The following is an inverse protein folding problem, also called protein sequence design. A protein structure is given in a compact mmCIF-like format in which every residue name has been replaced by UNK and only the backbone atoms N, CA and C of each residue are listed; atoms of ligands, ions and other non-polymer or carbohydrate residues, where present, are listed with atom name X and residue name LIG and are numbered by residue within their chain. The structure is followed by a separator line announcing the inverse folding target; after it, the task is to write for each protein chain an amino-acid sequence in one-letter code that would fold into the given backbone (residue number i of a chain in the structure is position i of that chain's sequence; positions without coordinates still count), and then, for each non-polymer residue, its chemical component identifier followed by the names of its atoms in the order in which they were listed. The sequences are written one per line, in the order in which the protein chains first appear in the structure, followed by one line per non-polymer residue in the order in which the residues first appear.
data_IF_458988619946
#
_entry.id   IF_458988619946
#
_cell.length_a   1.000
_cell.length_b   1.000
_cell.length_c   1.000
_cell.angle_alpha   90.00
_cell.angle_beta   90.00
_cell.angle_gamma   90.00
#
_symmetry.space_group_name_H-M   'P 1'
#
loop_
_entity.id
_entity.type
_entity.pdbx_description
1 polymer ?
#
# COMPACT_ATOMS: atom_id res chain seq x y z
N UNK A 1 -50.83 8.65 20.74
CA UNK A 1 -51.18 7.59 21.54
C UNK A 1 -50.13 6.78 21.24
N UNK A 2 -49.34 5.86 21.90
CA UNK A 2 -49.06 5.62 23.78
C UNK A 2 -47.78 5.79 23.98
N UNK A 3 -47.77 6.15 25.01
CA UNK A 3 -46.43 6.26 25.74
C UNK A 3 -45.86 4.95 26.35
N UNK A 4 -44.61 4.46 26.35
CA UNK A 4 -44.04 3.64 27.25
C UNK A 4 -42.83 4.22 27.91
N UNK A 5 -42.98 4.68 29.15
CA UNK A 5 -42.11 4.74 30.05
C UNK A 5 -41.70 3.57 30.72
N UNK A 6 -40.03 3.38 30.79
CA UNK A 6 -40.09 1.93 31.43
C UNK A 6 -38.84 3.02 32.47
N UNK A 7 -38.99 2.36 33.53
CA UNK A 7 -38.22 3.44 34.55
C UNK A 7 -36.86 2.66 35.02
N UNK A 8 -36.22 3.83 35.54
CA UNK A 8 -34.96 3.35 35.82
C UNK A 8 -34.97 2.76 37.55
N UNK A 9 -34.46 1.83 37.82
CA UNK A 9 -34.46 1.54 39.15
C UNK A 9 -33.08 1.75 39.51
N UNK A 10 -33.22 2.75 40.46
CA UNK A 10 -32.12 3.04 41.47
C UNK A 10 -31.62 1.76 42.55
N UNK A 11 -30.84 1.23 42.05
CA UNK A 11 -30.06 0.24 43.22
C UNK A 11 -29.52 1.09 44.30
N UNK A 12 -29.98 1.04 44.80
CA UNK A 12 -29.36 1.38 46.42
C UNK A 12 -28.45 0.91 46.75
N UNK A 13 -26.89 0.54 47.13
CA UNK A 13 -25.63 0.07 47.26
C UNK A 13 -25.97 0.56 49.01
N UNK A 14 -26.23 -0.45 49.47
CA UNK A 14 -26.09 -0.70 51.29
C UNK A 14 -24.69 -0.97 51.66
N UNK A 15 -24.30 0.51 52.03
CA UNK A 15 -22.95 0.68 52.97
C UNK A 15 -22.72 -0.60 53.67
N UNK A 16 -21.74 -1.51 53.46
CA UNK A 16 -21.21 -2.65 54.27
C UNK A 16 -20.71 -1.84 55.57
N UNK A 17 -21.02 -2.32 56.58
CA UNK A 17 -20.66 -1.96 58.59
C UNK A 17 -19.27 -2.18 58.65
N UNK A 18 -18.62 -1.28 59.17
CA UNK A 18 -17.26 -1.96 59.77
C UNK A 18 -17.34 -2.71 60.42
N UNK A 19 -16.08 -3.74 60.23
CA UNK A 19 -15.75 -4.85 61.40
C UNK A 19 -14.90 -3.66 62.25
N UNK A 20 -15.59 -4.35 63.76
CA UNK A 20 -14.43 -4.11 65.17
C UNK A 20 -13.53 -4.84 65.13
N UNK A 21 -11.93 -3.73 65.53
CA UNK A 21 -11.14 -4.93 65.63
C UNK A 21 -10.61 -5.90 66.69
N UNK A 22 -11.01 -7.07 66.19
CA UNK A 22 -10.52 -8.75 66.90
C UNK A 22 -8.75 -8.42 67.49
N UNK A 23 -8.60 -7.88 68.52
CA UNK A 23 -7.27 -8.43 69.01
C UNK A 23 -7.20 -10.05 69.13
N UNK A 24 -6.42 -10.20 68.08
CA UNK A 24 -5.79 -11.65 67.79
C UNK A 24 -4.39 -11.50 68.03
N UNK A 25 -3.60 -11.79 69.30
CA UNK A 25 -2.57 -12.24 69.64
C UNK A 25 -1.78 -13.41 68.78
N UNK A 26 -0.53 -13.15 68.86
CA UNK A 26 0.69 -14.26 68.26
C UNK A 26 0.62 -14.24 67.06
N UNK A 27 2.13 -14.34 66.31
CA UNK A 27 3.33 -14.64 65.86
C UNK A 27 3.44 -13.94 64.75
N UNK A 28 4.47 -12.79 65.17
CA UNK A 28 4.98 -12.09 63.83
C UNK A 28 6.38 -13.76 63.43
N UNK A 29 5.68 -13.99 62.16
CA UNK A 29 6.66 -14.69 61.07
C UNK A 29 7.11 -13.16 60.78
N UNK A 30 8.84 -13.28 60.76
CA UNK A 30 9.62 -11.90 60.21
C UNK A 30 9.57 -12.05 58.32
N UNK A 31 8.65 -11.01 58.49
CA UNK A 31 8.49 -10.30 56.74
C UNK A 31 10.06 -10.18 56.57
N UNK A 32 10.49 -10.95 55.52
CA UNK A 32 11.90 -10.36 55.35
C UNK A 32 11.76 -8.71 54.59
N UNK A 33 11.38 -8.17 55.22
CA UNK A 33 11.41 -6.66 54.52
C UNK A 33 12.75 -6.30 53.97
N UNK A 34 12.22 -6.51 52.21
CA UNK A 34 13.39 -5.95 51.15
C UNK A 34 13.63 -4.13 52.10
N UNK A 35 15.04 -4.34 52.10
CA UNK A 35 15.56 -3.16 52.56
C UNK A 35 15.60 -2.05 51.75
N UNK A 36 14.74 -0.59 52.34
CA UNK A 36 14.78 0.37 51.09
C UNK A 36 15.39 1.29 50.63
N UNK A 37 17.21 0.41 50.43
CA UNK A 37 18.06 0.74 49.30
C UNK A 37 17.47 -0.28 48.39
N UNK A 38 17.23 -1.11 48.66
CA UNK A 38 16.81 -2.14 47.32
C UNK A 38 15.53 -2.19 46.85
N UNK A 39 14.77 -1.58 47.71
CA UNK A 39 13.32 -1.14 46.94
C UNK A 39 13.37 0.00 46.04
N UNK A 40 14.16 1.38 46.18
CA UNK A 40 14.52 2.17 45.35
C UNK A 40 15.34 1.66 44.31
N UNK A 41 16.40 0.70 44.29
CA UNK A 41 17.08 0.35 42.93
C UNK A 41 16.40 -0.47 42.01
N UNK A 42 15.31 -1.06 42.78
CA UNK A 42 14.35 -1.95 41.89
C UNK A 42 13.81 -0.85 41.15
N UNK A 43 13.14 -0.04 41.80
CA UNK A 43 11.99 1.15 41.67
C UNK A 43 12.61 1.99 40.04
N UNK A 44 13.82 2.34 40.68
CA UNK A 44 14.69 3.00 39.35
C UNK A 44 14.97 1.92 38.33
N UNK A 45 15.31 0.82 38.34
CA UNK A 45 15.27 -0.35 36.91
C UNK A 45 14.08 -0.48 36.63
N UNK A 46 13.12 -0.84 36.98
CA UNK A 46 11.70 -0.80 36.32
C UNK A 46 11.34 0.59 35.60
N UNK A 47 11.95 1.86 36.04
CA UNK A 47 11.36 2.81 35.62
C UNK A 47 12.07 3.34 34.14
N UNK A 48 13.78 2.33 34.26
CA UNK A 48 14.45 2.66 32.84
C UNK A 48 13.86 1.37 31.90
N UNK A 49 13.13 0.38 32.61
CA UNK A 49 12.73 -0.79 31.85
C UNK A 49 11.45 -0.59 31.40
N UNK A 50 10.45 0.56 31.74
CA UNK A 50 9.56 1.00 31.51
C UNK A 50 9.92 2.28 30.12
N UNK A 51 11.05 2.82 30.14
CA UNK A 51 11.36 4.49 29.74
C UNK A 51 11.81 3.66 28.32
N UNK A 52 12.57 2.61 28.34
CA UNK A 52 12.73 1.63 27.14
C UNK A 52 11.87 0.91 26.36
N UNK A 53 10.77 0.27 26.95
CA UNK A 53 9.73 -0.35 26.62
C UNK A 53 9.40 0.60 25.67
N UNK A 54 8.53 1.73 26.21
CA UNK A 54 8.15 3.01 25.77
C UNK A 54 8.70 3.42 24.30
N UNK A 55 9.87 3.96 24.57
CA UNK A 55 11.16 4.02 23.37
C UNK A 55 10.62 2.71 21.93
N UNK A 56 10.99 1.42 22.34
CA UNK A 56 10.85 0.30 21.94
C UNK A 56 9.56 0.81 20.92
N UNK A 57 8.26 0.56 21.69
CA UNK A 57 6.94 1.13 20.99
C UNK A 57 6.53 1.42 20.49
N UNK A 58 7.19 3.20 20.50
CA UNK A 58 7.50 4.00 19.50
C UNK A 58 8.03 3.92 18.21
N UNK A 59 9.06 2.86 18.64
CA UNK A 59 9.73 2.97 16.98
C UNK A 59 9.19 1.97 16.25
N UNK A 60 8.39 0.44 17.04
CA UNK A 60 7.62 -0.17 16.28
C UNK A 60 6.13 0.69 15.74
N UNK A 61 5.80 1.17 16.59
CA UNK A 61 4.55 2.27 15.91
C UNK A 61 5.19 2.69 15.13
N UNK A 62 5.92 4.06 14.68
CA UNK A 62 6.74 4.24 13.87
C UNK A 62 6.63 3.70 12.51
N UNK A 63 7.36 2.67 12.60
CA UNK A 63 7.96 1.43 11.46
C UNK A 63 6.49 1.17 10.90
N UNK A 64 6.06 0.53 11.67
CA UNK A 64 4.28 -0.07 11.28
C UNK A 64 3.29 1.15 10.17
N UNK A 65 3.79 2.11 10.82
CA UNK A 65 2.47 3.36 10.19
C UNK A 65 3.31 3.61 8.93
N UNK A 66 4.70 3.66 8.42
CA UNK A 66 5.38 3.80 7.38
C UNK A 66 5.07 2.25 6.53
N UNK A 67 4.91 1.25 6.94
CA UNK A 67 4.55 0.15 6.45
C UNK A 67 3.30 0.08 5.87
N UNK A 68 2.11 0.29 6.70
CA UNK A 68 0.52 0.52 6.44
C UNK A 68 0.67 1.60 4.80
N UNK A 69 1.78 2.81 5.15
CA UNK A 69 1.50 3.83 4.42
C UNK A 69 1.90 3.42 2.69
N UNK A 70 2.88 2.48 2.76
CA UNK A 70 3.87 1.99 1.98
C UNK A 70 2.75 0.64 1.02
N UNK A 71 2.36 -0.15 2.26
CA UNK A 71 1.55 -0.98 1.45
C UNK A 71 0.06 -0.64 1.09
N UNK A 72 -0.48 0.85 1.42
CA UNK A 72 -1.50 1.26 1.20
C UNK A 72 -1.07 1.73 -0.29
N UNK A 73 -0.21 2.10 -0.42
CA UNK A 73 0.55 3.04 -1.85
C UNK A 73 0.22 1.60 -2.83
N UNK A 74 0.44 0.69 -2.91
CA UNK A 74 1.14 -0.60 -3.54
C UNK A 74 0.27 -1.63 -3.94
N UNK A 75 -0.95 -1.78 -2.88
CA UNK A 75 -1.88 -2.58 -2.67
C UNK A 75 -2.69 -3.17 -4.09
N UNK A 76 -2.82 -2.27 -4.44
CA UNK A 76 -3.93 -2.20 -6.06
C UNK A 76 -2.34 -2.87 -7.36
N UNK A 77 -1.50 -2.44 -6.79
CA UNK A 77 -0.35 -3.34 -7.81
C UNK A 77 -0.12 -4.14 -8.72
N UNK A 78 -0.76 -5.96 -7.93
CA UNK A 78 -0.79 -6.88 -8.71
C UNK A 78 -2.18 -7.34 -9.49
N UNK A 79 -3.44 -6.13 -9.01
CA UNK A 79 -4.38 -6.07 -9.95
C UNK A 79 -4.04 -5.74 -10.55
N UNK A 80 -3.42 -4.16 -10.91
CA UNK A 80 -3.25 -3.44 -11.86
C UNK A 80 -2.45 -3.60 -13.37
N UNK A 81 -1.75 -4.89 -12.80
CA UNK A 81 -0.63 -5.49 -13.41
C UNK A 81 -1.56 -6.70 -14.55
N UNK A 82 -2.44 -7.42 -13.87
CA UNK A 82 -2.92 -8.31 -14.96
C UNK A 82 -4.00 -7.48 -15.59
N UNK A 83 -4.68 -6.48 -15.00
CA UNK A 83 -5.52 -5.27 -15.77
C UNK A 83 -4.70 -4.41 -17.21
N UNK A 84 -3.12 -4.15 -16.98
CA UNK A 84 -2.69 -4.09 -17.94
C UNK A 84 -2.88 -4.88 -19.55
N UNK A 85 -3.13 -6.56 -19.30
CA UNK A 85 -3.51 -7.57 -20.42
C UNK A 85 -4.63 -6.70 -20.85
N UNK A 86 -5.82 -6.03 -20.55
CA UNK A 86 -6.85 -5.60 -21.34
C UNK A 86 -6.02 -4.72 -22.11
N UNK A 87 -5.80 -3.33 -21.30
CA UNK A 87 -5.28 -2.31 -21.89
C UNK A 87 -4.37 -2.72 -23.29
N UNK A 88 -3.43 -4.01 -23.19
CA UNK A 88 -2.83 -3.93 -24.69
C UNK A 88 -3.86 -5.05 -25.90
N UNK A 89 -4.96 -5.45 -24.97
CA UNK A 89 -5.64 -6.42 -26.04
C UNK A 89 -6.82 -5.02 -26.43
N UNK A 90 -6.97 -4.00 -25.83
CA UNK A 90 -7.81 -2.72 -26.61
C UNK A 90 -7.00 -1.87 -27.49
N UNK A 91 -5.39 -1.99 -27.51
CA UNK A 91 -4.98 -1.48 -28.17
C UNK A 91 -4.40 -2.18 -29.21
N UNK A 92 -4.47 -3.52 -29.28
CA UNK A 92 -3.99 -3.94 -30.49
C UNK A 92 -5.50 -4.27 -31.32
N UNK A 93 -6.52 -4.09 -30.86
CA UNK A 93 -8.11 -4.02 -31.56
C UNK A 93 -7.90 -2.88 -32.24
N UNK A 94 -7.89 -2.10 -31.91
CA UNK A 94 -7.63 -0.44 -32.49
C UNK A 94 -6.58 -0.51 -33.45
N UNK A 95 -5.28 -1.11 -33.56
CA UNK A 95 -4.05 -1.22 -34.49
C UNK A 95 -4.60 -2.10 -35.71
N UNK A 96 -5.73 -3.20 -35.25
CA UNK A 96 -6.09 -4.61 -36.15
C UNK A 96 -7.24 -3.73 -36.61
N UNK A 97 -8.08 -2.71 -36.56
CA UNK A 97 -9.29 -1.96 -37.07
C UNK A 97 -8.84 -1.02 -37.68
N UNK A 98 -7.92 -0.41 -37.64
CA UNK A 98 -7.10 0.70 -38.31
C UNK A 98 -6.63 0.47 -39.73
N UNK A 99 -6.30 -1.00 -39.71
CA UNK A 99 -5.70 -1.58 -40.83
C UNK A 99 -7.03 -1.90 -41.95
N UNK A 100 -8.15 -1.48 -41.93
CA UNK A 100 -9.47 -2.08 -42.29
C UNK A 100 -10.69 -0.94 -41.98
N UNK A 101 -10.25 -0.10 -42.86
CA UNK A 101 -11.12 1.63 -42.58
C UNK A 101 -11.99 1.34 -43.52
N UNK A 102 -12.34 0.42 -44.87
CA UNK A 102 -13.11 0.82 -45.45
C UNK A 102 -14.53 0.69 -45.44
N UNK A 103 -14.89 0.12 -44.14
CA UNK A 103 -16.48 0.26 -43.57
C UNK A 103 -16.93 0.90 -42.76
N UNK A 104 -17.96 1.66 -42.81
CA UNK A 104 -18.40 2.91 -41.86
C UNK A 104 -18.73 1.64 -40.51
N UNK A 105 -19.21 0.69 -40.69
CA UNK A 105 -19.48 0.05 -39.20
C UNK A 105 -18.06 -0.63 -38.56
N UNK A 106 -16.84 -0.68 -39.32
CA UNK A 106 -15.59 -0.64 -38.43
C UNK A 106 -15.10 0.64 -37.97
N UNK A 107 -15.52 1.96 -38.45
CA UNK A 107 -15.24 3.11 -37.68
C UNK A 107 -15.73 2.90 -36.65
N UNK A 108 -17.06 2.53 -36.56
CA UNK A 108 -18.43 3.25 -35.72
C UNK A 108 -17.60 2.39 -34.06
N UNK A 109 -17.36 1.12 -34.70
CA UNK A 109 -16.80 -0.04 -33.45
C UNK A 109 -15.02 0.78 -33.09
N UNK A 110 -14.29 1.17 -33.97
CA UNK A 110 -13.12 1.67 -33.60
C UNK A 110 -13.05 2.84 -32.73
N UNK A 111 -14.25 3.70 -33.07
CA UNK A 111 -14.29 5.05 -32.31
C UNK A 111 -14.85 4.51 -30.80
N UNK A 112 -15.34 3.03 -30.45
CA UNK A 112 -16.03 2.38 -29.82
C UNK A 112 -15.23 2.12 -28.69
N UNK A 113 -14.02 1.15 -29.41
CA UNK A 113 -13.20 0.70 -28.22
C UNK A 113 -12.22 2.28 -28.04
N UNK A 114 -11.58 3.07 -28.73
CA UNK A 114 -10.93 4.30 -28.38
C UNK A 114 -11.68 4.84 -26.94
N UNK A 115 -12.75 4.79 -27.36
CA UNK A 115 -13.58 5.31 -25.92
C UNK A 115 -13.06 4.73 -25.03
N UNK A 116 -13.44 3.43 -24.84
CA UNK A 116 -13.42 2.33 -24.07
C UNK A 116 -11.57 2.49 -23.15
N UNK A 117 -10.60 2.48 -24.22
CA UNK A 117 -9.48 2.21 -23.67
C UNK A 117 -9.23 4.05 -23.25
N UNK A 118 -9.93 5.18 -23.44
CA UNK A 118 -9.55 6.36 -22.64
C UNK A 118 -10.47 6.68 -21.63
N UNK A 119 -11.20 5.96 -21.34
CA UNK A 119 -12.25 5.92 -19.97
C UNK A 119 -11.27 5.00 -19.14
N UNK A 120 -9.84 3.54 -19.47
CA UNK A 120 -9.12 3.10 -18.94
C UNK A 120 -8.27 3.90 -18.39
N UNK A 121 -7.59 4.68 -19.32
CA UNK A 121 -6.91 5.49 -19.28
C UNK A 121 -6.65 6.47 -18.06
N UNK A 122 -8.05 7.06 -18.25
CA UNK A 122 -8.55 8.28 -16.95
C UNK A 122 -8.58 6.98 -15.44
N UNK A 123 -8.64 5.88 -15.88
CA UNK A 123 -9.31 5.19 -14.35
C UNK A 123 -7.47 4.40 -13.87
N UNK A 124 -6.30 4.40 -14.74
CA UNK A 124 -5.53 4.25 -14.45
C UNK A 124 -4.67 5.57 -13.85
N UNK A 125 -4.70 6.43 -14.34
CA UNK A 125 -4.19 8.32 -14.09
C UNK A 125 -4.73 8.63 -12.43
N UNK A 126 -6.62 8.33 -12.31
CA UNK A 126 -6.82 8.30 -10.94
C UNK A 126 -5.94 6.96 -10.03
N UNK A 127 -5.55 6.34 -10.60
CA UNK A 127 -4.91 5.61 -9.25
C UNK A 127 -3.27 5.71 -9.50
N UNK A 128 -2.39 6.73 -10.30
CA UNK A 128 -1.25 6.95 -10.71
C UNK A 128 -0.48 5.82 -10.88
N UNK A 129 -1.20 5.44 -12.19
CA UNK A 129 -0.74 4.56 -13.21
C UNK A 129 -0.46 5.04 -14.13
N UNK A 130 0.37 5.23 -14.56
CA UNK A 130 0.82 6.04 -15.97
C UNK A 130 1.84 5.31 -17.19
N UNK A 131 1.26 5.53 -18.31
CA UNK A 131 2.10 5.14 -19.18
C UNK A 131 3.37 5.51 -19.35
N UNK A 132 4.54 4.70 -19.25
CA UNK A 132 6.06 5.26 -19.97
C UNK A 132 6.34 5.72 -21.26
N UNK A 133 6.35 7.04 -21.49
CA UNK A 133 6.99 7.58 -22.69
C UNK A 133 8.19 7.21 -22.98
N UNK A 134 8.54 6.19 -23.88
CA UNK A 134 10.25 5.68 -23.90
C UNK A 134 10.59 6.04 -25.63
N UNK A 135 9.75 6.48 -26.38
CA UNK A 135 10.31 6.18 -27.85
C UNK A 135 11.09 7.28 -28.04
N UNK A 136 12.35 6.78 -28.38
CA UNK A 136 13.62 7.97 -28.64
C UNK A 136 14.44 7.97 -27.52
N UNK A 137 14.08 7.62 -26.38
CA UNK A 137 15.13 7.40 -25.51
C UNK A 137 15.96 6.41 -25.17
N UNK A 138 17.21 7.29 -24.75
CA UNK A 138 18.10 6.23 -24.13
C UNK A 138 17.94 4.54 -23.51
N UNK A 139 18.14 4.25 -23.87
CA UNK A 139 17.74 2.34 -22.91
C UNK A 139 18.40 2.16 -21.58
N UNK A 140 17.46 2.38 -21.21
CA UNK A 140 17.91 1.82 -19.15
C UNK A 140 17.30 0.40 -18.36
N UNK A 141 18.22 -0.34 -18.57
CA UNK A 141 18.39 -1.60 -17.59
C UNK A 141 17.02 -1.93 -16.75
N UNK A 142 16.73 -0.79 -16.04
CA UNK A 142 15.76 -0.64 -14.93
C UNK A 142 14.31 -0.61 -15.42
N UNK A 143 14.14 0.16 -16.15
CA UNK A 143 12.67 0.40 -16.93
C UNK A 143 12.53 -0.51 -18.52
N UNK A 144 13.51 -1.04 -18.86
CA UNK A 144 13.36 -1.57 -20.59
C UNK A 144 13.90 -2.59 -20.53
N UNK A 145 13.02 -3.39 -20.92
CA UNK A 145 13.39 -5.15 -21.66
C UNK A 145 13.23 -5.36 -23.19
N UNK A 146 15.00 -5.58 -23.86
CA UNK A 146 15.11 -5.37 -25.08
C UNK A 146 14.45 -6.55 -25.57
N UNK A 147 14.13 -6.82 -26.94
CA UNK A 147 13.38 -7.73 -27.21
C UNK A 147 14.64 -8.06 -28.57
N UNK A 148 15.17 -6.80 -29.16
CA UNK A 148 15.57 -6.94 -30.62
C UNK A 148 16.60 -5.68 -30.91
N UNK A 149 17.38 -5.64 -31.17
CA UNK A 149 18.61 -4.76 -31.73
C UNK A 149 18.40 -4.56 -33.10
N UNK A 150 18.19 -3.62 -33.75
CA UNK A 150 17.74 -3.22 -35.15
C UNK A 150 19.31 -1.93 -35.62
N UNK A 151 19.75 -2.60 -37.01
CA UNK A 151 20.90 -1.40 -37.15
C UNK A 151 19.84 -0.23 -37.88
N UNK A 152 20.40 1.05 -36.96
CA UNK A 152 19.77 2.38 -37.73
C UNK A 152 20.67 3.11 -37.15
N UNK A 153 21.39 3.88 -38.54
CA UNK A 153 22.51 4.37 -39.02
C UNK A 153 21.97 6.17 -38.51
N UNK A 154 20.38 6.20 -38.60
CA UNK A 154 19.85 7.56 -38.45
C UNK A 154 19.93 7.96 -36.85
N UNK A 155 19.96 7.39 -36.23
CA UNK A 155 20.01 7.30 -34.36
C UNK A 155 20.93 6.84 -33.68
N UNK A 156 21.32 7.46 -32.72
CA UNK A 156 22.57 6.95 -32.09
C UNK A 156 22.30 5.55 -31.38
N UNK A 157 23.47 4.85 -30.81
CA UNK A 157 23.13 3.48 -30.69
C UNK A 157 22.82 3.64 -29.24
N UNK A 158 22.05 2.61 -28.72
CA UNK A 158 21.06 1.82 -27.61
C UNK A 158 19.82 3.34 -27.12
N UNK A 159 19.35 3.92 -28.57
CA UNK A 159 18.28 4.31 -28.92
C UNK A 159 16.91 3.71 -28.62
N UNK A 160 16.11 3.93 -28.30
CA UNK A 160 14.72 2.80 -28.45
C UNK A 160 14.07 3.52 -29.57
N UNK A 161 13.76 3.11 -30.43
CA UNK A 161 13.12 2.90 -31.95
C UNK A 161 12.20 2.18 -31.85
N UNK A 162 11.71 1.17 -30.94
CA UNK A 162 10.27 0.61 -31.41
C UNK A 162 9.89 0.22 -29.94
N UNK A 163 8.23 0.54 -29.40
CA UNK A 163 8.09 -0.46 -28.58
C UNK A 163 6.97 -1.56 -28.83
N UNK A 164 7.11 -2.53 -28.19
CA UNK A 164 6.34 -3.63 -28.77
C UNK A 164 5.17 -4.06 -27.05
N UNK A 165 5.64 -3.85 -26.39
CA UNK A 165 5.18 -3.84 -25.18
C UNK A 165 4.96 -2.52 -24.32
N UNK A 166 3.94 -1.77 -23.94
CA UNK A 166 4.24 -0.68 -23.27
C UNK A 166 4.16 -0.60 -22.05
N UNK A 167 5.29 -0.27 -21.58
CA UNK A 167 5.97 -0.06 -20.25
C UNK A 167 4.59 1.15 -19.56
N UNK A 168 4.19 0.39 -17.71
CA UNK A 168 3.91 1.09 -16.81
C UNK A 168 4.76 1.54 -15.41
N UNK A 169 4.22 2.35 -14.85
CA UNK A 169 4.47 2.69 -13.36
C UNK A 169 3.41 2.58 -12.96
N UNK A 170 3.55 2.40 -11.26
CA UNK A 170 2.54 2.90 -10.18
C UNK A 170 3.36 3.97 -8.94
N UNK A 171 2.82 4.98 -9.21
CA UNK A 171 3.44 6.13 -8.75
C UNK A 171 5.04 6.22 -9.02
N UNK A 172 5.91 5.62 -8.28
CA UNK A 172 7.14 5.82 -8.08
C UNK A 172 7.99 4.20 -8.37
N UNK A 173 7.60 3.23 -9.24
CA UNK A 173 7.62 1.79 -8.59
C UNK A 173 7.51 1.44 -9.99
N UNK A 174 7.46 0.45 -11.02
CA UNK A 174 7.22 -0.04 -12.52
C UNK A 174 6.83 -1.02 -11.34
N UNK A 175 5.80 -1.02 -12.30
CA UNK A 175 4.22 -2.24 -12.98
C UNK A 175 4.69 -3.12 -13.62
N UNK A 176 5.18 -2.48 -15.25
CA UNK A 176 5.60 -3.62 -15.85
C UNK A 176 6.84 -2.81 -16.81
N UNK A 177 7.66 -3.52 -17.03
CA UNK A 177 8.79 -2.81 -17.89
C UNK A 177 8.47 -2.88 -18.73
N UNK A 178 8.69 -1.89 -20.50
CA UNK A 178 8.68 -2.02 -21.72
C UNK A 178 8.95 -2.60 -22.36
N UNK A 179 8.90 -3.44 -23.19
CA UNK A 179 9.57 -4.17 -24.16
C UNK A 179 10.05 -3.37 -25.61
N UNK A 180 11.05 -3.24 -25.56
CA UNK A 180 11.85 -2.56 -26.48
C UNK A 180 12.98 -3.00 -27.70
N UNK A 181 12.18 -2.08 -28.43
CA UNK A 181 13.26 -2.73 -29.86
C UNK A 181 14.64 -1.51 -30.00
N UNK A 182 16.03 -1.06 -29.64
CA UNK A 182 16.46 -0.63 -29.85
C UNK A 182 18.06 -0.21 -30.94
N UNK A 183 18.60 0.56 -31.16
CA UNK A 183 19.30 0.49 -32.36
C UNK A 183 20.98 -0.02 -31.45
N UNK A 184 21.52 -0.50 -32.44
CA UNK A 184 22.79 -1.28 -32.23
C UNK A 184 23.74 -0.46 -31.95
#
# INVERSE_FOLDING_TARGET
MSKHKKDMNEDILEDPAEPEPKEADGAEKPEEGFSSDELLAENQKLKEDILRAYAEAENVKKRCQQEIEKNSKYAIASFAKELLGVADNLQRAIDATEKNQDNESCQNLLRGIELTQSELTKVFDKFHIHKMDILGSVFDPNFHRVIQEVDDKTKPAGTVVAEVQTGYMIQDRILREAMVVVTK
#
